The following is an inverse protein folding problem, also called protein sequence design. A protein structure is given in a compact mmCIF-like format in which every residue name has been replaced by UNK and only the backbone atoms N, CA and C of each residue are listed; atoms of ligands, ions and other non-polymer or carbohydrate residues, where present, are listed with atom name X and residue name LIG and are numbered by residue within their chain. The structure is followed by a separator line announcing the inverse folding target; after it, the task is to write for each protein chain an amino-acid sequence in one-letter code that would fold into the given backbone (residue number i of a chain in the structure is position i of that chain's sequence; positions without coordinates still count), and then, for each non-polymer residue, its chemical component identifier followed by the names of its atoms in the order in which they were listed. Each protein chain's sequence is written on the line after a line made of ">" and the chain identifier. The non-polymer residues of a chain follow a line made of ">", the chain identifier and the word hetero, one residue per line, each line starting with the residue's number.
data_IF_412236321133
#
_entry.id   IF_412236321133
#
_cell.length_a   1.000
_cell.length_b   1.000
_cell.length_c   1.000
_cell.angle_alpha   90.00
_cell.angle_beta   90.00
_cell.angle_gamma   90.00
#
_symmetry.space_group_name_H-M   'P 1'
#
loop_
_entity.id
_entity.type
_entity.pdbx_description
1 polymer ?
#
# COMPACT_ATOMS: atom_id res chain seq x y z
N UNK A 1 6.52 20.30 -23.58
CA UNK A 1 6.19 20.85 -22.23
C UNK A 1 6.82 20.19 -20.87
N UNK A 2 7.24 21.19 -20.01
CA UNK A 2 8.42 20.79 -19.31
C UNK A 2 7.55 20.66 -17.66
N UNK A 3 6.98 19.17 -17.24
CA UNK A 3 6.72 19.44 -15.78
C UNK A 3 7.32 19.64 -14.57
N UNK A 4 6.81 20.57 -13.65
CA UNK A 4 7.50 21.45 -12.99
C UNK A 4 7.37 20.12 -11.50
N UNK A 5 8.55 19.71 -10.95
CA UNK A 5 8.76 19.26 -10.09
C UNK A 5 7.82 19.25 -8.47
N UNK A 6 7.91 20.66 -8.74
CA UNK A 6 7.48 21.07 -6.95
C UNK A 6 5.82 20.78 -7.32
N UNK A 7 5.57 20.43 -8.04
CA UNK A 7 3.26 20.21 -8.31
C UNK A 7 3.58 18.65 -8.18
N UNK A 8 4.81 17.91 -8.01
CA UNK A 8 4.26 16.54 -8.43
C UNK A 8 3.73 15.91 -7.18
N UNK A 9 3.06 14.84 -7.24
CA UNK A 9 2.66 14.49 -6.46
C UNK A 9 2.54 12.87 -6.83
N UNK A 10 2.82 11.75 -5.92
CA UNK A 10 3.20 10.30 -5.96
C UNK A 10 1.72 9.44 -4.97
N UNK A 11 0.99 8.85 -6.31
CA UNK A 11 0.12 8.00 -5.39
C UNK A 11 0.73 6.76 -5.07
N UNK A 12 0.72 6.01 -3.92
CA UNK A 12 1.06 5.09 -3.91
C UNK A 12 -0.05 3.83 -3.23
N UNK A 13 -0.75 3.12 -4.35
CA UNK A 13 -1.74 2.15 -3.83
C UNK A 13 -1.22 0.79 -3.45
N UNK A 14 -1.49 0.39 -2.21
CA UNK A 14 -1.22 -0.50 -1.20
C UNK A 14 -2.50 -1.46 -1.40
N UNK A 15 -2.27 -2.69 -1.88
CA UNK A 15 -3.21 -3.27 -1.75
C UNK A 15 -2.99 -5.04 -0.86
N UNK A 16 -3.67 -5.41 -0.13
CA UNK A 16 -3.45 -6.80 0.86
C UNK A 16 -4.29 -7.89 -0.44
N UNK A 17 -3.26 -8.68 -0.48
CA UNK A 17 -4.09 -9.73 -1.21
C UNK A 17 -2.76 -11.30 -1.46
N UNK A 18 -4.29 -11.86 -0.87
CA UNK A 18 -3.92 -13.13 -0.80
C UNK A 18 -3.19 -13.98 -2.66
N UNK A 19 -1.82 -14.07 -2.79
CA UNK A 19 -1.16 -14.24 -4.00
C UNK A 19 -2.08 -15.87 -4.41
N UNK A 20 -2.01 -15.82 -5.34
CA UNK A 20 -2.23 -17.43 -5.81
C UNK A 20 -0.87 -18.45 -6.13
N UNK A 21 -0.67 -19.57 -5.26
CA UNK A 21 -1.60 -20.32 -5.61
C UNK A 21 -2.37 -21.12 -4.18
N UNK A 22 -3.12 -20.01 -3.35
CA UNK A 22 -3.88 -20.41 -2.43
C UNK A 22 -5.27 -21.43 -2.55
N UNK A 23 -6.10 -20.90 -3.96
CA UNK A 23 -6.70 -21.21 -4.47
C UNK A 23 -6.32 -22.65 -5.55
N UNK A 24 -4.99 -22.69 -6.00
CA UNK A 24 -4.57 -23.25 -7.18
C UNK A 24 -4.43 -24.68 -6.50
N UNK A 25 -4.69 -25.67 -6.93
CA UNK A 25 -4.06 -26.92 -6.19
C UNK A 25 -3.57 -27.47 -6.94
N UNK A 26 -2.28 -28.49 -6.18
CA UNK A 26 -1.61 -28.84 -6.86
C UNK A 26 -2.64 -30.40 -7.33
N UNK A 27 -1.44 -30.94 -8.87
CA UNK A 27 -2.80 -31.72 -9.06
C UNK A 27 -3.18 -33.12 -8.38
N UNK A 28 -4.21 -33.27 -8.70
CA UNK A 28 -5.34 -34.22 -8.00
C UNK A 28 -5.67 -33.32 -6.64
N UNK A 29 -5.63 -31.95 -6.04
CA UNK A 29 -6.39 -31.60 -5.08
C UNK A 29 -7.60 -31.02 -5.37
N UNK A 30 -8.87 -31.00 -4.32
CA UNK A 30 -10.07 -29.74 -4.35
C UNK A 30 -9.28 -28.53 -4.97
N UNK A 31 -10.12 -27.99 -5.74
CA UNK A 31 -10.07 -26.32 -5.77
C UNK A 31 -10.42 -25.80 -4.38
N UNK A 32 -9.81 -24.94 -3.79
CA UNK A 32 -10.23 -24.16 -2.25
C UNK A 32 -10.70 -22.94 -3.12
N UNK A 33 -11.94 -22.45 -1.98
CA UNK A 33 -12.37 -21.01 -2.59
C UNK A 33 -11.20 -20.47 -1.44
N UNK A 34 -10.79 -19.28 -2.17
CA UNK A 34 -9.78 -18.60 -1.22
C UNK A 34 -10.90 -18.14 0.12
N UNK A 35 -10.25 -18.23 1.36
CA UNK A 35 -10.33 -17.60 2.59
C UNK A 35 -11.40 -16.31 2.09
N UNK A 36 -12.30 -15.46 2.69
CA UNK A 36 -12.64 -14.58 3.31
C UNK A 36 -12.00 -14.10 3.92
N UNK A 37 -12.17 -12.57 3.77
CA UNK A 37 -11.33 -11.59 4.44
C UNK A 37 -12.25 -11.05 5.26
N UNK A 38 -12.68 -12.02 6.45
CA UNK A 38 -13.47 -11.53 7.39
C UNK A 38 -13.28 -9.89 8.31
N UNK A 39 -11.96 -9.66 8.28
CA UNK A 39 -11.43 -8.74 9.49
C UNK A 39 -10.72 -8.38 8.28
N UNK A 40 -10.79 -6.48 8.55
CA UNK A 40 -9.01 -6.09 8.07
C UNK A 40 -8.17 -6.64 8.37
N UNK A 41 -6.92 -6.24 6.93
CA UNK A 41 -5.38 -6.99 7.09
C UNK A 41 -5.16 -5.77 7.80
N UNK A 42 -4.31 -5.56 8.91
CA UNK A 42 -2.90 -4.92 9.15
C UNK A 42 -1.74 -4.89 8.43
N UNK A 43 -0.81 -4.12 8.17
CA UNK A 43 0.17 -4.89 7.06
C UNK A 43 1.16 -2.90 7.85
N UNK A 44 2.34 -3.10 7.64
CA UNK A 44 3.14 -1.92 7.55
C UNK A 44 3.94 -2.11 6.36
N UNK A 45 4.07 -0.69 5.30
CA UNK A 45 4.65 -0.41 4.37
C UNK A 45 5.77 1.04 4.47
N UNK A 46 6.99 0.81 3.98
CA UNK A 46 7.94 2.00 3.80
C UNK A 46 8.28 2.16 2.16
N UNK A 47 7.65 3.67 2.11
CA UNK A 47 7.93 3.96 0.47
C UNK A 47 9.04 4.84 0.88
N UNK A 48 10.54 4.51 0.30
CA UNK A 48 11.45 5.33 0.29
C UNK A 48 11.89 5.92 -1.52
N UNK A 49 11.77 7.44 -1.07
CA UNK A 49 12.23 8.10 -2.23
C UNK A 49 13.15 8.69 -2.33
N UNK A 50 13.99 8.90 -3.32
CA UNK A 50 15.05 10.00 -4.01
C UNK A 50 15.34 10.71 -2.89
N UNK A 51 14.43 11.90 -2.64
CA UNK A 51 14.64 12.83 -2.15
C UNK A 51 13.49 13.08 -1.24
N UNK A 52 13.61 13.78 0.36
CA UNK A 52 12.92 14.01 1.43
C UNK A 52 11.49 14.47 1.01
N UNK A 53 10.72 13.57 0.98
CA UNK A 53 9.03 14.51 0.80
C UNK A 53 8.71 14.99 1.67
N UNK A 54 8.10 16.27 0.76
CA UNK A 54 7.42 17.49 1.70
C UNK A 54 6.13 17.65 2.23
N UNK A 55 5.28 15.72 2.07
CA UNK A 55 4.40 15.78 2.66
C UNK A 55 3.84 14.19 2.27
N UNK A 56 2.79 13.63 3.17
CA UNK A 56 2.26 12.20 2.99
C UNK A 56 0.72 12.59 3.96
N UNK A 57 -0.18 11.87 3.11
CA UNK A 57 -1.75 11.87 3.36
C UNK A 57 -1.97 10.63 3.21
N UNK A 58 -2.87 9.70 4.47
CA UNK A 58 -3.22 8.77 3.64
C UNK A 58 -4.61 9.27 3.39
N UNK A 59 -5.37 7.96 2.63
CA UNK A 59 -6.61 8.44 2.24
C UNK A 59 -7.71 7.69 3.10
N UNK A 60 -7.61 6.61 3.84
CA UNK A 60 -8.08 6.06 4.81
C UNK A 60 -7.62 7.05 6.05
N UNK A 61 -9.31 6.68 7.24
CA UNK A 61 -8.90 7.73 8.05
C UNK A 61 -8.04 6.57 9.10
N UNK A 62 -7.88 5.06 8.97
CA UNK A 62 -7.22 4.19 9.59
C UNK A 62 -5.87 3.89 9.37
N UNK A 63 -5.28 4.42 8.46
CA UNK A 63 -4.41 4.98 8.18
C UNK A 63 -3.20 5.47 8.81
N UNK A 64 -2.24 4.91 9.10
CA UNK A 64 -1.05 6.73 9.71
C UNK A 64 -0.04 6.33 9.01
N UNK A 65 -0.08 7.08 8.53
CA UNK A 65 1.42 7.80 7.60
C UNK A 65 2.25 8.63 7.95
N UNK A 66 3.75 8.46 8.51
CA UNK A 66 4.34 9.58 9.19
C UNK A 66 5.91 8.96 8.18
N UNK A 67 6.53 10.82 8.04
CA UNK A 67 7.33 11.17 7.46
C UNK A 67 8.94 10.35 8.09
N UNK A 68 9.78 10.04 7.86
CA UNK A 68 11.22 9.63 8.37
C UNK A 68 12.16 9.65 7.32
N UNK A 69 12.57 10.91 7.59
CA UNK A 69 13.55 11.51 6.78
C UNK A 69 13.06 11.53 5.02
N UNK A 70 13.59 9.98 4.48
CA UNK A 70 13.69 9.72 2.79
C UNK A 70 12.98 9.07 2.88
N UNK A 71 11.94 8.92 3.89
CA UNK A 71 11.12 7.73 3.48
C UNK A 71 9.63 7.74 4.24
N UNK A 72 8.40 7.32 4.00
CA UNK A 72 7.44 7.36 4.38
C UNK A 72 6.90 5.99 4.74
N UNK A 73 6.64 5.68 6.38
CA UNK A 73 6.45 4.56 6.47
C UNK A 73 4.45 4.60 7.02
N UNK A 74 4.14 3.90 6.92
CA UNK A 74 2.34 3.54 6.75
C UNK A 74 2.39 2.31 7.49
N UNK A 75 1.28 2.66 8.47
CA UNK A 75 0.86 1.39 9.12
C UNK A 75 -0.73 1.12 8.96
N UNK A 76 -1.04 0.18 8.10
CA UNK A 76 -2.79 0.11 6.93
C UNK A 76 -3.61 -0.95 7.47
N UNK A 77 -4.46 -0.46 7.79
CA UNK A 77 -6.07 -1.38 8.56
C UNK A 77 -6.65 -1.59 7.88
N UNK A 78 -6.87 -2.13 6.62
CA UNK A 78 -7.02 -1.67 5.46
C UNK A 78 -6.88 -3.07 3.68
N UNK A 79 -7.97 -3.74 3.01
CA UNK A 79 -7.32 -3.93 2.44
C UNK A 79 -6.92 -3.47 1.00
N UNK A 80 -7.13 -1.84 1.05
CA UNK A 80 -7.00 -0.90 0.35
C UNK A 80 -6.37 0.67 0.61
N UNK A 81 -4.99 1.12 0.33
CA UNK A 81 -4.95 2.15 0.92
C UNK A 81 -4.33 3.32 -0.13
N UNK A 82 -4.46 4.28 -0.48
CA UNK A 82 -3.69 5.19 -1.23
C UNK A 82 -3.05 6.04 -0.24
N UNK A 83 -1.62 5.55 -0.24
CA UNK A 83 -0.73 6.95 0.54
C UNK A 83 -0.08 8.33 -0.71
N UNK A 84 -1.10 9.91 -0.66
CA UNK A 84 -0.17 10.28 -1.50
C UNK A 84 1.07 11.07 -0.77
N UNK A 85 1.86 11.63 -1.53
CA UNK A 85 3.40 11.84 -1.36
C UNK A 85 3.73 13.32 -2.42
N UNK A 86 3.74 14.43 -1.72
CA UNK A 86 4.49 15.39 -2.62
C UNK A 86 6.31 15.09 -2.07
N UNK A 87 6.23 15.35 -3.10
CA UNK A 87 8.13 15.03 -2.94
C UNK A 87 8.64 16.25 -4.19
#
# INVERSE_FOLDING_TARGET
>A
MTDDPKSRTLRVHLIAYAPTPTATPPSNRPYAVPGLIEDAPTYRARITLRDAPRAARAANASTVATIDGRSVAAIVDDVREVVSIEY
#
